data_IF_924434596374
#
_entry.id   IF_924434596374
#
_cell.length_a   1.000
_cell.length_b   1.000
_cell.length_c   1.000
_cell.angle_alpha   90.00
_cell.angle_beta   90.00
_cell.angle_gamma   90.00
#
_symmetry.space_group_name_H-M   'P 1'
#
loop_
_entity.id
_entity.type
_entity.pdbx_description
1 polymer ?
#
# COMPACT_ATOMS: atom_id res chain seq x y z
N UNK A 1 -22.38 44.90 18.43
CA UNK A 1 -22.32 45.04 16.41
C UNK A 1 -21.87 43.78 16.06
N UNK A 2 -22.83 43.06 15.46
CA UNK A 2 -22.14 42.02 14.70
C UNK A 2 -22.25 42.07 12.78
N UNK A 3 -20.24 42.23 13.06
CA UNK A 3 -20.96 42.33 11.40
C UNK A 3 -20.44 40.58 10.64
N UNK A 4 -20.69 39.42 10.06
CA UNK A 4 -20.09 38.75 9.29
C UNK A 4 -20.14 38.95 8.09
N UNK A 5 -19.03 38.47 7.34
CA UNK A 5 -19.06 38.34 6.01
C UNK A 5 -18.71 36.87 5.59
N UNK A 6 -19.88 36.51 4.96
CA UNK A 6 -20.01 34.96 4.84
C UNK A 6 -19.66 34.88 2.94
N UNK A 7 -18.63 34.33 2.84
CA UNK A 7 -18.30 34.32 1.31
C UNK A 7 -19.04 32.77 1.17
N UNK A 8 -20.18 32.84 0.12
CA UNK A 8 -20.73 32.19 -1.08
C UNK A 8 -19.18 32.03 -2.07
N UNK A 9 -19.24 30.86 -2.83
CA UNK A 9 -18.54 30.46 -4.04
C UNK A 9 -19.27 29.10 -4.52
N UNK A 10 -19.94 29.27 -5.55
CA UNK A 10 -20.39 28.40 -6.13
C UNK A 10 -19.77 26.75 -6.83
N UNK A 11 -20.96 26.16 -6.65
CA UNK A 11 -20.46 24.65 -7.58
C UNK A 11 -21.09 24.44 -9.05
N UNK A 12 -19.90 24.67 -9.70
CA UNK A 12 -20.95 23.79 -11.16
C UNK A 12 -20.08 22.46 -11.50
N UNK A 13 -21.84 22.09 -11.67
CA UNK A 13 -21.75 20.45 -11.97
C UNK A 13 -21.92 20.30 -13.41
N UNK A 14 -20.86 19.86 -14.05
CA UNK A 14 -21.03 19.44 -14.92
C UNK A 14 -21.57 17.75 -15.42
N UNK A 15 -22.63 17.50 -16.15
CA UNK A 15 -23.32 16.38 -16.12
C UNK A 15 -22.57 16.47 -17.37
N UNK A 16 -21.76 14.93 -18.03
CA UNK A 16 -22.02 14.65 -19.23
C UNK A 16 -22.83 13.09 -19.40
N UNK A 17 -23.65 13.29 -20.60
CA UNK A 17 -24.90 12.28 -20.69
C UNK A 17 -24.08 10.73 -20.83
N UNK A 18 -25.25 9.41 -20.88
CA UNK A 18 -24.66 8.88 -21.54
C UNK A 18 -25.23 8.52 -23.11
N UNK A 19 -24.54 8.04 -24.03
CA UNK A 19 -24.88 7.52 -25.35
C UNK A 19 -24.68 6.69 -25.49
N UNK A 20 -26.36 5.74 -25.35
CA UNK A 20 -26.08 4.01 -25.59
C UNK A 20 -26.92 4.05 -27.44
N UNK A 21 -25.96 3.48 -28.22
CA UNK A 21 -26.25 3.34 -29.33
C UNK A 21 -25.51 2.04 -30.20
N UNK A 22 -26.69 1.13 -29.98
CA UNK A 22 -27.05 -0.17 -30.50
C UNK A 22 -27.06 0.23 -32.21
N UNK A 23 -26.23 -0.33 -32.99
CA UNK A 23 -27.16 -1.34 -34.00
C UNK A 23 -26.86 -2.06 -34.79
N UNK A 24 -26.98 -3.23 -35.45
CA UNK A 24 -26.83 -4.82 -35.96
C UNK A 24 -26.47 -4.85 -37.02
N UNK A 25 -25.89 -5.93 -37.45
CA UNK A 25 -25.62 -6.69 -38.97
C UNK A 25 -25.46 -6.08 -39.90
N UNK A 26 -24.41 -6.49 -40.89
CA UNK A 26 -25.10 -7.58 -42.29
C UNK A 26 -23.25 -8.55 -42.92
N UNK A 27 -23.18 -9.56 -42.54
CA UNK A 27 -22.48 -9.99 -43.74
C UNK A 27 -22.60 -10.02 -45.25
N UNK A 28 -21.45 -9.90 -45.35
CA UNK A 28 -21.01 -10.14 -47.01
C UNK A 28 -19.49 -9.94 -47.30
N UNK A 29 -18.95 -10.97 -47.48
CA UNK A 29 -18.28 -12.57 -48.46
C UNK A 29 -17.12 -11.41 -49.62
N UNK A 30 -15.91 -11.72 -49.88
CA UNK A 30 -15.62 -12.13 -51.15
C UNK A 30 -14.08 -13.02 -50.90
N UNK A 31 -14.41 -13.75 -51.92
CA UNK A 31 -13.41 -15.22 -52.44
C UNK A 31 -13.52 -14.56 -53.65
N UNK A 32 -13.17 -15.80 -54.58
CA UNK A 32 -11.99 -16.79 -54.42
C UNK A 32 -10.68 -16.70 -55.63
N UNK A 33 -9.59 -17.46 -55.20
CA UNK A 33 -9.45 -18.78 -56.15
C UNK A 33 -8.09 -19.30 -55.73
N UNK A 34 -8.52 -20.89 -55.55
CA UNK A 34 -8.31 -21.80 -56.67
C UNK A 34 -7.17 -23.13 -55.71
N UNK A 35 -7.50 -24.28 -55.81
CA UNK A 35 -7.70 -25.46 -56.86
C UNK A 35 -7.32 -26.95 -55.84
N UNK A 36 -8.74 -27.66 -55.77
CA UNK A 36 -8.54 -28.71 -55.75
C UNK A 36 -7.87 -29.83 -54.32
N UNK A 37 -8.26 -30.51 -53.43
CA UNK A 37 -9.10 -32.00 -54.10
C UNK A 37 -9.19 -32.87 -52.99
N UNK A 38 -9.77 -34.16 -52.73
CA UNK A 38 -10.78 -34.17 -51.68
C UNK A 38 -10.80 -35.45 -50.53
N UNK A 39 -12.03 -35.48 -49.69
CA UNK A 39 -11.97 -36.42 -48.85
C UNK A 39 -12.17 -37.83 -49.02
N UNK A 40 -11.01 -38.26 -47.80
CA UNK A 40 -11.73 -39.56 -46.73
C UNK A 40 -11.25 -40.78 -46.99
N UNK A 41 -10.46 -40.91 -45.80
CA UNK A 41 -10.93 -42.60 -45.20
C UNK A 41 -10.07 -42.91 -44.10
N UNK A 42 -10.12 -43.14 -42.83
CA UNK A 42 -9.69 -44.15 -41.57
C UNK A 42 -8.30 -44.61 -41.97
N UNK A 43 -7.81 -44.45 -40.66
CA UNK A 43 -7.12 -45.64 -39.84
C UNK A 43 -7.72 -45.60 -38.09
N UNK A 44 -8.03 -46.48 -37.18
CA UNK A 44 -8.82 -46.95 -36.03
C UNK A 44 -7.62 -46.28 -35.02
N UNK A 45 -8.24 -46.15 -34.33
CA UNK A 45 -7.73 -46.12 -32.42
C UNK A 45 -6.50 -46.00 -31.76
N UNK A 46 -6.26 -45.31 -30.99
CA UNK A 46 -6.31 -45.62 -29.44
C UNK A 46 -6.62 -44.85 -28.50
N UNK A 47 -7.03 -45.30 -27.15
CA UNK A 47 -7.38 -44.52 -26.11
C UNK A 47 -6.48 -43.83 -25.46
N UNK A 48 -6.29 -42.69 -25.01
CA UNK A 48 -5.77 -42.41 -23.86
C UNK A 48 -6.45 -41.14 -23.44
N UNK A 49 -7.19 -41.64 -22.23
CA UNK A 49 -7.94 -40.70 -20.96
C UNK A 49 -7.32 -40.00 -20.54
N UNK A 50 -7.50 -38.37 -21.29
CA UNK A 50 -6.68 -37.34 -20.82
C UNK A 50 -6.95 -36.64 -18.91
N UNK A 51 -6.21 -37.72 -18.38
CA UNK A 51 -6.58 -37.30 -16.71
C UNK A 51 -6.53 -35.63 -16.21
N UNK A 52 -8.02 -35.27 -16.19
CA UNK A 52 -8.29 -34.03 -15.71
C UNK A 52 -7.22 -33.86 -14.32
N UNK A 53 -6.62 -32.72 -15.24
CA UNK A 53 -5.51 -32.13 -14.12
C UNK A 53 -6.37 -31.09 -12.71
N UNK A 54 -6.69 -31.94 -11.86
CA UNK A 54 -7.69 -31.37 -10.71
C UNK A 54 -6.81 -30.08 -10.41
N UNK A 55 -6.44 -28.99 -10.75
CA UNK A 55 -5.93 -28.36 -9.89
C UNK A 55 -6.46 -27.97 -8.76
N UNK A 56 -6.44 -28.70 -7.29
CA UNK A 56 -6.84 -28.25 -6.65
C UNK A 56 -6.59 -27.18 -6.30
N UNK A 57 -7.52 -26.20 -6.18
CA UNK A 57 -7.53 -24.64 -5.65
C UNK A 57 -6.68 -25.08 -4.14
N UNK A 58 -5.99 -24.25 -3.94
CA UNK A 58 -5.42 -23.99 -2.04
C UNK A 58 -6.74 -23.80 -1.30
N UNK A 59 -7.01 -24.93 -0.06
CA UNK A 59 -8.07 -24.84 0.41
C UNK A 59 -7.25 -23.45 1.39
N UNK A 60 -7.99 -22.45 1.47
CA UNK A 60 -7.78 -21.51 2.65
C UNK A 60 -8.07 -21.99 4.47
N UNK A 61 -8.74 -23.21 4.34
CA UNK A 61 -9.08 -23.77 5.40
C UNK A 61 -7.89 -23.89 6.96
N UNK A 62 -6.59 -23.99 5.97
CA UNK A 62 -5.38 -24.38 6.53
C UNK A 62 -4.25 -23.25 7.27
N UNK A 63 -4.65 -21.99 6.20
CA UNK A 63 -4.19 -20.73 6.37
C UNK A 63 -4.66 -19.68 7.67
N UNK A 64 -3.71 -19.32 9.07
CA UNK A 64 -3.54 -18.60 9.70
C UNK A 64 -2.70 -18.14 10.26
N UNK A 65 -2.28 -16.33 10.96
CA UNK A 65 -0.99 -16.04 11.14
C UNK A 65 -1.45 -15.31 12.71
N UNK A 66 -0.97 -15.33 13.42
CA UNK A 66 -0.88 -14.90 15.23
C UNK A 66 -0.14 -13.71 15.34
N UNK A 67 -0.58 -13.05 16.37
CA UNK A 67 0.50 -12.50 17.55
C UNK A 67 1.08 -13.60 18.33
N UNK A 68 2.11 -12.94 19.02
CA UNK A 68 3.13 -14.04 19.50
C UNK A 68 2.72 -14.42 20.79
N UNK A 69 1.55 -13.67 21.84
CA UNK A 69 0.64 -14.20 22.60
C UNK A 69 -0.58 -15.05 21.69
N UNK A 70 -0.79 -15.36 20.80
CA UNK A 70 -2.08 -15.53 19.75
C UNK A 70 -3.29 -15.16 20.60
N UNK A 71 -3.68 -13.77 21.07
CA UNK A 71 -4.31 -13.22 21.36
C UNK A 71 -5.05 -12.83 20.09
N UNK A 72 -4.34 -12.86 18.89
CA UNK A 72 -4.68 -11.67 17.63
C UNK A 72 -4.61 -12.78 16.60
N UNK A 73 -5.83 -13.55 16.22
CA UNK A 73 -5.45 -14.38 14.90
C UNK A 73 -6.05 -13.76 13.53
N UNK A 74 -5.42 -13.84 12.13
CA UNK A 74 -5.75 -13.23 11.21
C UNK A 74 -6.07 -14.54 10.13
N UNK A 75 -7.21 -15.12 9.95
CA UNK A 75 -7.62 -15.65 9.10
C UNK A 75 -7.67 -15.05 7.68
N UNK A 76 -7.26 -15.68 6.05
CA UNK A 76 -7.87 -15.12 4.83
C UNK A 76 -8.93 -15.96 4.88
N UNK A 77 -10.31 -14.97 4.32
CA UNK A 77 -11.28 -15.32 3.65
C UNK A 77 -12.08 -15.82 2.61
N UNK A 78 -11.00 -14.61 1.86
CA UNK A 78 -10.86 -14.79 0.26
C UNK A 78 -9.29 -14.52 -0.38
N UNK A 79 -8.87 -15.21 -1.17
CA UNK A 79 -7.57 -15.39 -1.78
C UNK A 79 -8.10 -14.95 -3.70
N UNK A 80 -7.09 -14.15 -4.15
CA UNK A 80 -7.29 -14.06 -5.39
C UNK A 80 -5.59 -14.68 -5.85
N UNK A 81 -5.32 -14.56 -6.98
CA UNK A 81 -3.99 -15.09 -8.08
C UNK A 81 -2.49 -14.85 -6.61
N UNK A 82 -3.00 -13.57 -6.45
CA UNK A 82 -1.59 -12.73 -6.05
C UNK A 82 -1.72 -12.06 -5.04
N UNK A 83 -3.15 -12.19 -4.43
CA UNK A 83 -3.91 -11.02 -3.26
C UNK A 83 -4.12 -12.54 -2.48
N UNK A 84 -4.11 -11.89 -0.84
CA UNK A 84 -5.57 -11.63 -0.06
C UNK A 84 -6.52 -10.86 -0.39
N UNK A 85 -8.22 -10.81 -0.25
CA UNK A 85 -8.54 -10.04 -0.88
C UNK A 85 -10.08 -9.45 0.68
N UNK A 86 -9.75 -10.53 1.37
CA UNK A 86 -10.73 -10.65 2.78
C UNK A 86 -10.17 -11.24 3.81
N UNK A 87 -10.02 -10.89 4.77
CA UNK A 87 -9.23 -11.70 6.30
C UNK A 87 -10.52 -11.44 7.53
N UNK A 88 -10.20 -12.49 8.29
CA UNK A 88 -11.42 -12.36 9.72
C UNK A 88 -9.84 -12.15 10.33
N UNK A 89 -10.53 -11.06 11.50
CA UNK A 89 -9.49 -10.95 12.64
C UNK A 89 -10.81 -11.54 13.96
N UNK A 90 -9.48 -12.24 14.55
CA UNK A 90 -10.02 -12.64 15.69
C UNK A 90 -9.40 -12.34 17.17
N UNK A 91 -9.71 -11.11 17.79
CA UNK A 91 -9.11 -11.32 19.00
C UNK A 91 -10.33 -11.86 20.06
N UNK A 92 -9.56 -12.78 20.98
CA UNK A 92 -10.22 -12.68 22.08
C UNK A 92 -11.25 -13.29 22.29
N UNK A 93 -11.89 -14.14 20.86
CA UNK A 93 -13.12 -14.65 20.42
C UNK A 93 -14.17 -13.33 19.79
N UNK A 94 -13.89 -12.42 20.02
CA UNK A 94 -14.68 -11.41 18.78
C UNK A 94 -14.23 -10.86 17.63
N UNK A 95 -14.60 -11.55 16.46
CA UNK A 95 -14.64 -11.91 14.89
C UNK A 95 -14.91 -10.46 14.09
N UNK A 96 -14.26 -10.13 13.25
CA UNK A 96 -14.68 -9.04 12.30
C UNK A 96 -14.06 -9.59 11.09
N UNK A 97 -14.71 -9.68 9.72
CA UNK A 97 -14.23 -9.32 8.66
C UNK A 97 -14.11 -8.30 7.74
N UNK A 98 -12.32 -8.11 7.33
CA UNK A 98 -12.01 -6.83 6.62
C UNK A 98 -11.72 -7.20 5.15
N UNK A 99 -12.15 -6.39 4.30
CA UNK A 99 -11.87 -6.38 2.74
C UNK A 99 -10.78 -5.89 2.80
N UNK A 100 -9.54 -6.00 3.03
CA UNK A 100 -8.06 -5.76 3.74
C UNK A 100 -7.44 -6.31 1.97
N UNK A 101 -6.71 -5.87 1.26
CA UNK A 101 -6.25 -6.77 0.03
C UNK A 101 -4.70 -6.70 0.21
N UNK A 102 -4.05 -7.85 0.35
CA UNK A 102 -2.86 -7.50 0.49
C UNK A 102 -1.82 -8.98 -0.08
N UNK A 103 -0.49 -8.93 -0.40
CA UNK A 103 0.16 -9.86 -1.08
C UNK A 103 0.20 -11.10 -0.31
N UNK A 104 0.03 -12.29 -1.16
CA UNK A 104 0.42 -13.65 -0.72
C UNK A 104 2.03 -13.82 -0.55
N UNK A 105 2.80 -13.18 -1.07
CA UNK A 105 4.23 -13.55 -0.76
C UNK A 105 4.61 -12.77 0.57
N UNK A 106 4.36 -12.26 1.06
CA UNK A 106 4.74 -11.90 2.81
C UNK A 106 3.91 -12.12 3.49
N UNK A 107 4.13 -12.68 4.75
CA UNK A 107 2.93 -13.06 5.76
C UNK A 107 3.16 -11.76 6.44
N UNK A 108 1.60 -11.60 6.85
CA UNK A 108 1.69 -10.23 7.81
C UNK A 108 2.15 -10.34 9.25
N UNK A 109 2.27 -9.36 9.34
CA UNK A 109 3.15 -9.16 11.16
C UNK A 109 2.02 -8.52 12.04
N UNK A 110 2.22 -9.05 13.07
CA UNK A 110 0.45 -9.02 13.84
C UNK A 110 1.04 -9.02 15.08
N UNK A 111 0.45 -7.84 16.09
CA UNK A 111 1.23 -7.70 17.77
C UNK A 111 -0.19 -7.24 18.60
N UNK A 112 -0.42 -7.58 20.17
CA UNK A 112 -0.97 -7.25 20.63
C UNK A 112 -0.60 -6.40 21.56
N UNK A 113 -0.48 -5.16 21.51
CA UNK A 113 -0.05 -3.91 22.06
C UNK A 113 -0.65 -2.98 22.68
N UNK A 114 -0.72 -2.52 24.06
CA UNK A 114 -1.03 -0.80 24.23
C UNK A 114 -0.65 0.21 23.83
N UNK A 115 -1.03 0.18 22.24
CA UNK A 115 -0.47 2.03 21.39
C UNK A 115 -1.06 3.08 21.84
N UNK A 116 -2.36 2.78 22.60
CA UNK A 116 -2.55 4.44 23.02
C UNK A 116 -2.53 4.72 23.67
N UNK A 117 -1.72 3.99 24.97
CA UNK A 117 -1.42 4.58 26.28
C UNK A 117 -2.76 4.52 27.36
N UNK A 118 -3.86 3.84 27.06
CA UNK A 118 -5.43 3.59 27.88
C UNK A 118 -5.01 2.46 28.89
N UNK A 119 -4.10 1.62 28.85
CA UNK A 119 -3.63 0.66 29.78
C UNK A 119 -4.48 -0.63 29.27
N UNK A 120 -5.00 -1.27 27.84
CA UNK A 120 -5.67 -2.10 26.82
C UNK A 120 -5.36 -2.06 25.96
N UNK A 121 -4.64 -3.20 25.43
CA UNK A 121 -4.21 -3.52 24.65
C UNK A 121 -4.90 -3.34 22.70
N UNK A 122 -4.44 -3.32 21.84
CA UNK A 122 -5.24 -2.73 20.17
C UNK A 122 -4.21 -4.13 19.80
N UNK A 123 -5.16 -4.55 18.63
CA UNK A 123 -4.56 -5.42 17.80
C UNK A 123 -3.82 -4.41 16.39
N UNK A 124 -2.45 -4.41 16.38
CA UNK A 124 -1.46 -4.04 15.55
C UNK A 124 -1.26 -4.95 14.34
N UNK A 125 -1.95 -4.56 12.97
CA UNK A 125 -1.61 -5.50 12.04
C UNK A 125 -0.88 -4.73 10.81
N UNK A 126 0.45 -5.38 10.16
CA UNK A 126 1.05 -4.90 9.27
C UNK A 126 1.11 -5.81 7.77
N UNK A 127 0.09 -5.19 7.07
CA UNK A 127 -0.14 -5.81 5.47
C UNK A 127 1.10 -5.61 4.52
N UNK A 128 1.57 -6.59 4.13
CA UNK A 128 2.95 -5.69 2.51
C UNK A 128 1.78 -5.42 1.74
N UNK A 129 1.77 -4.34 1.05
CA UNK A 129 1.14 -4.32 -0.37
C UNK A 129 1.95 -4.15 -1.54
N UNK A 130 3.49 -4.13 -1.68
CA UNK A 130 4.36 -4.30 -2.52
C UNK A 130 5.73 -4.23 -2.03
N UNK A 131 6.40 -5.63 -2.84
CA UNK A 131 7.73 -5.61 -2.40
C UNK A 131 8.41 -5.98 -3.37
N UNK A 132 9.59 -4.99 -3.74
CA UNK A 132 10.87 -5.05 -4.68
C UNK A 132 11.72 -4.58 -4.85
N UNK A 133 12.85 -4.64 -5.38
CA UNK A 133 13.95 -3.88 -4.97
C UNK A 133 13.77 -2.52 -5.02
N UNK A 134 13.93 -1.90 -3.90
CA UNK A 134 13.78 -0.31 -3.29
C UNK A 134 12.02 -0.22 -3.21
N UNK A 135 11.83 -1.18 -2.70
CA UNK A 135 10.19 -1.07 -2.90
C UNK A 135 9.62 -1.56 -1.95
N UNK A 136 9.06 -1.40 -0.68
CA UNK A 136 8.27 -1.70 0.15
C UNK A 136 7.24 -1.01 0.83
N UNK A 137 6.18 -1.59 0.62
CA UNK A 137 4.81 -0.48 0.82
C UNK A 137 4.15 -1.52 1.87
N UNK A 138 4.23 -0.87 3.14
CA UNK A 138 3.03 -1.73 4.45
C UNK A 138 1.80 -0.95 4.22
N UNK A 139 0.75 -1.63 4.63
CA UNK A 139 -0.21 -0.76 4.97
C UNK A 139 -0.45 -1.34 6.45
N UNK A 140 -1.02 -0.10 7.36
CA UNK A 140 -0.74 -0.12 8.68
C UNK A 140 -2.69 -0.29 9.41
N UNK A 141 -3.40 -1.29 10.25
CA UNK A 141 -4.25 -1.34 11.01
C UNK A 141 -3.54 -1.39 12.38
N UNK A 142 -4.72 -0.42 13.04
CA UNK A 142 -5.10 -0.89 14.58
C UNK A 142 -6.22 -1.07 14.84
N UNK A 143 -6.54 -1.66 15.52
CA UNK A 143 -8.10 -1.86 16.15
C UNK A 143 -8.23 -1.77 17.63
N UNK A 144 -9.45 -1.42 17.80
CA UNK A 144 -9.66 -1.48 19.39
C UNK A 144 -9.89 -3.09 19.73
N UNK A 145 -8.96 -3.58 21.02
CA UNK A 145 -9.04 -4.80 21.46
C UNK A 145 -10.58 -5.16 21.99
N UNK A 146 -11.40 -4.81 22.19
CA UNK A 146 -12.58 -5.35 22.31
C UNK A 146 -13.43 -5.31 21.56
N UNK A 147 -13.86 -4.28 21.06
CA UNK A 147 -14.62 -4.19 19.28
C UNK A 147 -14.74 -4.34 18.12
N UNK A 148 -13.68 -4.22 17.53
CA UNK A 148 -12.15 -4.25 16.38
C UNK A 148 -12.63 -3.11 15.45
N UNK A 149 -13.14 -2.12 16.06
CA UNK A 149 -13.28 -0.72 15.82
C UNK A 149 -12.25 0.00 15.66
N UNK A 150 -11.69 0.20 14.16
CA UNK A 150 -10.57 0.63 13.62
C UNK A 150 -10.29 2.13 14.05
N UNK A 151 -9.16 2.35 14.95
CA UNK A 151 -8.25 3.64 15.25
C UNK A 151 -7.46 4.23 14.01
N UNK A 152 -7.81 5.34 14.06
CA UNK A 152 -7.33 5.85 12.37
C UNK A 152 -5.47 6.21 12.68
N UNK A 153 -4.75 5.67 11.72
CA UNK A 153 -3.71 6.34 11.78
C UNK A 153 -3.34 7.12 10.60
N UNK A 154 -2.63 8.45 11.53
CA UNK A 154 -2.55 9.42 10.02
C UNK A 154 -1.16 9.03 9.21
N UNK A 155 -1.91 9.02 7.87
CA UNK A 155 -0.95 8.85 6.93
C UNK A 155 0.29 9.42 6.57
N UNK A 156 1.05 8.58 5.97
CA UNK A 156 2.35 9.16 5.60
C UNK A 156 2.09 10.34 4.78
N UNK A 157 1.49 10.63 3.73
CA UNK A 157 0.92 11.48 2.89
C UNK A 157 0.49 12.74 3.98
N UNK A 158 -0.22 12.43 4.46
CA UNK A 158 -0.65 13.80 5.62
C UNK A 158 1.00 14.48 6.55
N UNK A 159 1.45 13.84 7.02
CA UNK A 159 2.60 13.69 7.70
C UNK A 159 3.26 14.20 6.36
N UNK A 160 3.94 13.89 5.61
CA UNK A 160 4.45 14.60 4.28
C UNK A 160 4.11 16.18 4.32
N UNK A 161 3.13 16.35 4.36
CA UNK A 161 2.15 17.61 3.45
C UNK A 161 2.28 18.70 4.75
N UNK A 162 2.51 17.87 5.77
CA UNK A 162 1.88 19.02 6.64
C UNK A 162 3.40 19.40 7.94
N UNK A 163 4.22 18.46 8.15
CA UNK A 163 4.92 18.31 8.92
C UNK A 163 6.48 18.21 8.21
N UNK A 164 6.77 17.96 6.96
CA UNK A 164 8.10 17.63 6.58
C UNK A 164 8.23 18.82 5.28
N UNK A 165 9.37 19.63 5.46
CA UNK A 165 10.13 20.51 4.30
C UNK A 165 11.18 19.64 3.89
N UNK A 166 10.98 19.16 2.29
CA UNK A 166 12.57 19.76 1.60
C UNK A 166 12.61 20.12 0.60
N UNK A 167 14.06 20.40 0.31
CA UNK A 167 14.47 21.03 -0.68
C UNK A 167 15.88 20.11 -1.52
N UNK A 168 15.92 20.19 -2.77
CA UNK A 168 16.97 19.33 -4.00
C UNK A 168 17.42 20.11 -4.32
N UNK A 169 18.69 20.74 -4.69
CA UNK A 169 19.13 21.46 -5.66
C UNK A 169 20.66 21.75 -6.22
N UNK A 170 20.87 21.24 -7.34
CA UNK A 170 21.55 20.49 -7.83
C UNK A 170 23.61 21.96 -8.03
N UNK A 171 23.53 21.17 -7.44
CA UNK A 171 25.07 22.26 -7.49
C UNK A 171 26.11 22.03 -8.84
N UNK A 172 25.73 20.63 -8.72
CA UNK A 172 27.08 20.42 -10.71
C UNK A 172 26.36 18.83 -10.88
N UNK A 173 26.99 18.12 -11.64
CA UNK A 173 26.50 17.18 -12.35
C UNK A 173 26.53 15.97 -11.81
N UNK A 174 27.14 16.18 -10.32
CA UNK A 174 27.56 14.94 -9.23
C UNK A 174 27.14 14.76 -8.05
N UNK A 175 26.84 16.51 -7.72
CA UNK A 175 26.59 16.88 -6.34
C UNK A 175 24.86 17.57 -6.19
N UNK A 176 23.94 16.92 -5.47
CA UNK A 176 23.07 17.77 -4.21
C UNK A 176 23.27 18.28 -3.79
N UNK A 177 22.87 19.02 -3.32
CA UNK A 177 22.18 20.35 -1.69
C UNK A 177 20.95 19.80 -1.16
N UNK A 178 20.94 18.94 -0.32
CA UNK A 178 19.88 18.65 0.30
C UNK A 178 19.82 18.69 1.55
N UNK A 179 18.36 19.31 1.61
CA UNK A 179 17.56 19.73 3.00
C UNK A 179 16.54 19.60 3.00
N UNK A 180 16.23 19.04 4.44
CA UNK A 180 15.33 18.46 5.06
C UNK A 180 14.69 19.32 6.62
N UNK A 181 13.92 19.37 6.59
CA UNK A 181 13.52 19.92 7.73
C UNK A 181 11.98 19.45 8.81
N UNK A 182 11.93 18.86 9.69
CA UNK A 182 11.16 18.51 10.58
C UNK A 182 10.78 18.54 11.79
N UNK A 183 9.62 18.91 12.36
CA UNK A 183 9.39 19.42 13.91
C UNK A 183 10.24 20.11 14.20
N UNK A 184 10.81 21.33 13.59
CA UNK A 184 11.51 22.25 13.81
C UNK A 184 13.06 21.89 13.68
N UNK A 185 13.47 20.76 13.67
CA UNK A 185 14.71 20.35 13.13
C UNK A 185 15.18 20.52 11.60
N UNK A 186 16.43 20.66 11.71
CA UNK A 186 16.86 20.89 10.34
C UNK A 186 18.12 20.03 10.09
N UNK A 187 18.36 19.67 8.36
CA UNK A 187 19.44 19.14 8.01
C UNK A 187 19.75 19.20 6.87
N UNK A 188 21.19 19.60 6.88
CA UNK A 188 21.49 19.80 5.53
C UNK A 188 22.79 19.53 4.86
N UNK A 189 23.07 18.48 4.27
CA UNK A 189 24.31 17.87 3.22
C UNK A 189 24.20 17.68 2.07
N UNK A 190 25.42 17.34 1.55
CA UNK A 190 25.56 17.24 0.19
C UNK A 190 25.31 15.58 -0.32
N UNK A 191 24.64 14.92 -1.26
CA UNK A 191 24.31 14.47 -1.85
C UNK A 191 25.25 13.56 -3.07
N UNK A 192 26.16 12.49 -3.35
CA UNK A 192 26.81 12.65 -4.69
C UNK A 192 25.76 11.63 -5.71
N UNK A 193 25.59 12.25 -6.52
CA UNK A 193 24.48 11.41 -7.51
C UNK A 193 25.45 10.87 -8.98
N UNK A 194 25.54 9.81 -9.70
CA UNK A 194 25.55 9.55 -11.17
C UNK A 194 25.11 10.65 -11.67
N UNK A 195 26.06 11.31 -12.65
CA UNK A 195 26.02 12.55 -13.64
C UNK A 195 24.35 12.06 -14.67
N UNK A 196 23.61 11.72 -13.70
CA UNK A 196 21.96 12.07 -14.85
C UNK A 196 21.50 13.13 -14.14
N UNK A 197 21.10 13.53 -15.08
CA UNK A 197 20.29 14.96 -14.75
C UNK A 197 18.92 14.53 -14.92
N UNK A 198 18.46 14.76 -13.90
CA UNK A 198 16.99 14.81 -13.51
C UNK A 198 16.58 16.24 -12.65
N UNK A 199 15.32 16.93 -13.14
CA UNK A 199 14.79 18.09 -12.34
C UNK A 199 13.61 17.47 -11.10
N UNK A 200 14.24 17.90 -10.42
CA UNK A 200 13.77 17.57 -8.71
C UNK A 200 13.95 18.33 -7.56
N UNK A 201 13.24 19.03 -7.10
CA UNK A 201 13.03 20.89 -6.55
C UNK A 201 13.40 19.77 -5.08
N UNK A 202 12.37 18.75 -4.55
CA UNK A 202 11.95 18.33 -3.39
C UNK A 202 11.94 16.58 -3.51
N UNK A 203 12.47 16.13 -2.19
CA UNK A 203 12.57 14.75 -1.63
C UNK A 203 11.31 13.47 -2.45
N UNK A 204 10.95 12.32 -3.16
CA UNK A 204 10.02 12.04 -3.57
C UNK A 204 9.83 11.00 -2.26
N UNK A 205 8.91 10.29 -1.85
CA UNK A 205 8.35 9.59 -0.99
C UNK A 205 7.40 8.55 -1.57
N UNK A 206 7.33 7.08 -0.86
CA UNK A 206 6.22 6.62 -0.97
C UNK A 206 6.79 5.01 -1.48
N UNK A 207 7.82 5.18 -1.63
CA UNK A 207 8.36 3.42 -2.72
C UNK A 207 9.03 2.89 -0.75
N UNK A 208 9.56 3.28 0.24
CA UNK A 208 9.64 2.80 1.15
C UNK A 208 8.65 3.34 2.21
N UNK A 209 7.67 2.65 2.65
CA UNK A 209 6.75 2.48 3.75
C UNK A 209 6.87 1.45 4.90
N UNK A 210 7.50 1.06 5.98
CA UNK A 210 7.58 0.40 6.76
C UNK A 210 7.51 0.45 7.93
N UNK A 211 6.24 -0.47 8.30
CA UNK A 211 6.34 -0.30 9.69
C UNK A 211 6.48 -1.68 10.70
N UNK A 212 7.26 -1.30 11.87
CA UNK A 212 6.86 -2.23 13.07
C UNK A 212 7.18 -1.41 14.26
N UNK A 213 6.90 -2.30 15.13
CA UNK A 213 7.13 -2.18 16.60
C UNK A 213 8.38 -1.91 17.44
N UNK A 214 8.50 -0.70 17.74
CA UNK A 214 9.69 -0.84 19.06
C UNK A 214 9.21 -0.46 20.70
N UNK A 215 9.45 -1.69 20.96
CA UNK A 215 8.81 -2.30 22.49
C UNK A 215 6.98 -1.92 22.34
N UNK A 216 6.46 -1.04 22.83
CA UNK A 216 4.74 -0.48 22.97
C UNK A 216 4.40 0.42 21.54
N UNK A 217 5.55 0.85 20.58
CA UNK A 217 5.36 2.15 19.91
C UNK A 217 5.30 1.73 18.72
N UNK A 218 4.22 2.03 17.72
CA UNK A 218 4.52 1.87 16.51
C UNK A 218 5.14 2.69 16.09
N UNK A 219 6.04 2.54 14.87
CA UNK A 219 7.50 3.20 14.17
C UNK A 219 7.37 2.99 12.82
N UNK A 220 7.14 4.22 11.57
CA UNK A 220 7.19 3.78 10.73
C UNK A 220 8.84 4.28 10.18
N UNK A 221 9.63 3.51 9.44
CA UNK A 221 10.61 3.93 8.42
C UNK A 221 9.92 4.45 7.06
N UNK A 222 9.88 5.73 6.94
CA UNK A 222 9.59 6.37 5.29
C UNK A 222 10.31 6.71 4.84
N UNK A 223 10.86 6.09 3.46
CA UNK A 223 12.28 6.55 2.81
C UNK A 223 12.08 7.82 1.86
N UNK A 224 13.32 8.37 1.68
CA UNK A 224 13.15 9.80 1.14
C UNK A 224 14.06 9.56 -0.39
N UNK A 225 13.95 10.06 -1.34
CA UNK A 225 14.72 9.43 -2.52
C UNK A 225 14.71 10.94 -3.86
N UNK A 226 15.75 10.52 -3.90
CA UNK A 226 15.81 11.45 -5.42
C UNK A 226 16.15 10.19 -6.93
N UNK A 227 15.88 11.35 -8.17
CA UNK A 227 16.24 10.40 -9.69
C UNK A 227 15.03 9.75 -9.57
N UNK A 228 15.11 8.83 -11.03
CA UNK A 228 13.80 8.75 -12.20
C UNK A 228 14.13 6.83 -11.92
N UNK A 229 15.34 6.36 -10.70
CA UNK A 229 15.47 5.49 -10.49
C UNK A 229 15.94 5.64 -9.29
N UNK A 230 14.92 5.55 -8.01
CA UNK A 230 15.21 5.58 -6.48
C UNK A 230 16.03 5.97 -5.70
N UNK A 231 17.31 6.79 -6.03
CA UNK A 231 18.06 6.61 -5.13
C UNK A 231 18.08 7.34 -3.36
N UNK A 232 17.69 6.01 -2.95
CA UNK A 232 17.12 6.34 -1.33
C UNK A 232 18.90 6.79 0.02
N UNK A 233 17.90 8.42 -0.12
CA UNK A 233 19.13 9.38 0.43
C UNK A 233 18.75 9.20 1.89
N UNK A 234 18.41 8.59 2.80
CA UNK A 234 17.79 8.88 4.05
C UNK A 234 16.54 8.57 4.52
N UNK A 235 16.21 7.99 5.87
CA UNK A 235 15.34 7.81 6.11
C UNK A 235 14.38 8.38 6.87
N UNK A 236 12.92 8.21 7.30
CA UNK A 236 12.63 8.87 8.39
C UNK A 236 12.02 8.03 9.16
N UNK A 237 11.85 8.54 10.89
CA UNK A 237 11.97 7.53 11.83
C UNK A 237 10.74 8.10 12.38
N UNK A 238 9.61 7.69 12.43
CA UNK A 238 8.29 8.35 12.56
C UNK A 238 7.66 7.60 13.49
N UNK A 239 7.27 8.17 14.71
CA UNK A 239 6.57 7.52 16.02
C UNK A 239 5.38 7.82 16.29
N UNK A 240 4.19 7.10 17.04
CA UNK A 240 3.14 7.71 16.96
C UNK A 240 2.35 8.07 18.33
N UNK A 241 1.26 8.56 18.54
CA UNK A 241 0.93 8.98 19.62
C UNK A 241 -0.80 9.09 19.34
N UNK A 242 -1.54 8.63 20.35
CA UNK A 242 -3.39 8.87 20.76
C UNK A 242 -3.54 10.41 20.43
N UNK A 243 -4.19 10.79 19.41
CA UNK A 243 -4.70 11.99 19.63
C UNK A 243 -5.98 11.75 20.29
N UNK A 244 -6.29 11.86 21.61
CA UNK A 244 -7.95 11.63 22.16
C UNK A 244 -8.93 12.26 21.49
N UNK A 245 -8.57 13.66 20.97
CA UNK A 245 -9.97 13.89 20.66
C UNK A 245 -10.51 14.01 19.02
N UNK A 246 -9.67 12.99 18.67
CA UNK A 246 -9.79 12.76 17.16
C UNK A 246 -10.13 11.16 17.03
N UNK A 247 -9.45 10.41 18.46
CA UNK A 247 -9.54 8.84 18.34
C UNK A 247 -8.56 8.58 16.94
N UNK A 248 -7.23 9.45 16.65
CA UNK A 248 -6.37 9.36 15.57
C UNK A 248 -5.02 8.80 16.47
N UNK A 249 -4.19 8.25 16.15
CA UNK A 249 -2.83 8.22 16.33
C UNK A 249 -2.34 8.88 15.30
N UNK A 250 -1.73 9.67 15.97
CA UNK A 250 -1.00 11.10 14.83
C UNK A 250 0.66 10.78 15.21
N UNK A 251 1.49 11.03 14.09
CA UNK A 251 2.89 11.47 14.43
C UNK A 251 3.28 12.29 15.70
N UNK A 252 4.35 11.22 16.45
CA UNK A 252 5.13 11.92 17.52
C UNK A 252 5.83 12.30 17.51
N UNK A 253 6.49 11.70 16.90
CA UNK A 253 8.27 12.29 17.05
C UNK A 253 9.03 12.03 15.36
N UNK A 254 9.20 13.14 14.74
CA UNK A 254 9.47 12.67 13.34
C UNK A 254 11.44 12.76 13.63
N UNK A 255 12.01 11.79 12.75
CA UNK A 255 13.81 12.23 12.78
C UNK A 255 13.99 11.79 11.90
N UNK A 256 14.84 12.73 11.27
CA UNK A 256 15.54 12.19 9.20
C UNK A 256 17.09 11.03 9.81
N UNK A 257 17.33 10.60 9.32
CA UNK A 257 18.48 9.72 9.32
C UNK A 257 19.14 9.70 7.78
N UNK A 258 19.94 10.52 7.64
CA UNK A 258 20.55 10.51 6.14
C UNK A 258 21.31 9.21 5.86
N UNK A 259 21.34 8.48 4.43
CA UNK A 259 22.21 7.00 4.63
C UNK A 259 23.22 7.77 4.29
N UNK A 260 24.31 6.86 5.10
CA UNK A 260 25.97 7.31 5.19
C UNK A 260 26.68 6.36 3.98
N UNK A 261 27.01 6.70 3.29
CA UNK A 261 27.63 6.72 2.15
C UNK A 261 29.07 6.80 2.17
#
# INVERSE_FOLDING_TARGET
>A
MVINKLALFTASILMFGFLVGCSKDQTMNSQPTGTGTPTNSQVTTDSQQKAHVDTAEPSLDAKSWASENKEVKLTPVKEGQYSYESVTVDVNGVKKTFNWIFSTLEDPRIYYKDVTDDGKEEAVIVLNKGKGTGLNIDELHVLDGTDLSEIKVQSYQEIVADQIETGVTRKNDQTLAIKVKSQGKEHQFDYQVAGIHFKQDKLSFGGVVYHWMKNQQIVTTLGASVGISPQYIGDFQITYRLDNANNKLIADQIRFEPVHR
#
